data_IF_733155265912
#
_entry.id   IF_733155265912
#
_cell.length_a   1.000
_cell.length_b   1.000
_cell.length_c   1.000
_cell.angle_alpha   90.00
_cell.angle_beta   90.00
_cell.angle_gamma   90.00
#
_symmetry.space_group_name_H-M   'P 1'
#
loop_
_entity.id
_entity.type
_entity.pdbx_description
1 polymer ?
#
# COMPACT_ATOMS: atom_id res chain seq x y z
N UNK A 1 34.29 16.76 -2.16
CA UNK A 1 33.78 15.52 -2.43
C UNK A 1 32.01 16.02 -2.87
N UNK A 2 31.75 15.91 -3.90
CA UNK A 2 30.61 16.36 -4.33
C UNK A 2 29.18 14.89 -4.03
N UNK A 3 28.27 15.25 -2.95
CA UNK A 3 27.32 14.28 -2.55
C UNK A 3 26.59 14.15 -3.68
N UNK A 4 26.84 12.82 -4.19
CA UNK A 4 26.01 12.26 -5.30
C UNK A 4 24.32 12.62 -4.10
N UNK A 5 23.88 13.31 -5.17
CA UNK A 5 22.09 13.11 -5.13
C UNK A 5 21.85 12.02 -4.64
N UNK A 6 21.42 11.72 -3.20
CA UNK A 6 21.06 10.68 -2.79
C UNK A 6 19.16 10.43 -2.70
N UNK A 7 18.57 11.56 -3.34
CA UNK A 7 17.10 11.52 -4.07
C UNK A 7 17.03 12.00 -5.33
N UNK A 8 16.25 10.70 -5.68
CA UNK A 8 16.06 10.87 -7.38
C UNK A 8 14.06 11.67 -7.07
N UNK A 9 14.25 13.06 -6.76
CA UNK A 9 13.16 13.69 -7.08
C UNK A 9 12.80 14.46 -8.27
N UNK A 10 11.85 13.07 -8.96
CA UNK A 10 11.67 13.94 -10.85
C UNK A 10 10.82 14.53 -10.55
N UNK A 11 10.78 15.52 -11.75
CA UNK A 11 10.10 16.60 -11.72
C UNK A 11 8.94 15.90 -13.40
N UNK A 12 7.74 16.16 -13.83
CA UNK A 12 7.03 15.43 -14.26
C UNK A 12 7.35 14.99 -15.68
N UNK A 13 8.56 15.95 -16.34
CA UNK A 13 8.94 15.63 -17.80
C UNK A 13 9.96 14.56 -17.54
N UNK A 14 10.97 14.50 -16.29
CA UNK A 14 11.65 13.47 -16.28
C UNK A 14 11.04 11.74 -16.18
N UNK A 15 9.87 11.86 -16.32
CA UNK A 15 9.26 10.48 -16.07
C UNK A 15 9.16 10.22 -17.81
N UNK A 16 9.42 8.56 -17.95
CA UNK A 16 9.20 8.18 -19.23
C UNK A 16 8.44 6.71 -18.97
N UNK A 17 7.32 6.62 -20.32
CA UNK A 17 6.77 5.88 -20.28
C UNK A 17 6.92 4.60 -20.08
N UNK A 18 6.63 3.16 -19.21
CA UNK A 18 7.48 1.86 -19.61
C UNK A 18 9.11 2.24 -18.02
N UNK A 19 9.08 2.67 -18.11
CA UNK A 19 9.95 2.92 -16.67
C UNK A 19 9.70 2.26 -15.47
N UNK A 20 10.98 1.44 -15.27
CA UNK A 20 10.29 0.85 -13.66
C UNK A 20 11.17 1.45 -12.90
N UNK A 21 10.84 1.48 -11.72
CA UNK A 21 11.48 2.29 -10.44
C UNK A 21 11.59 1.62 -9.31
N UNK A 22 12.65 1.35 -8.84
CA UNK A 22 13.41 0.58 -7.80
C UNK A 22 13.36 1.24 -6.48
N UNK A 23 12.22 0.96 -5.58
CA UNK A 23 11.78 2.05 -4.09
C UNK A 23 12.88 1.25 -3.13
N UNK A 24 13.61 0.72 -3.48
CA UNK A 24 14.13 -0.53 -1.79
C UNK A 24 13.58 -1.12 -1.12
N UNK A 25 13.36 -2.04 0.36
CA UNK A 25 12.89 -2.38 0.96
C UNK A 25 12.87 -1.86 2.16
N UNK A 26 11.77 -2.58 2.85
CA UNK A 26 12.14 -2.47 4.27
C UNK A 26 11.31 -3.27 5.07
N UNK A 27 12.22 -3.81 6.39
CA UNK A 27 11.92 -4.86 7.27
C UNK A 27 10.44 -4.91 8.15
N UNK A 28 9.54 -5.39 8.05
CA UNK A 28 8.46 -5.30 8.52
C UNK A 28 8.74 -5.79 10.56
N UNK A 29 8.58 -5.01 11.58
CA UNK A 29 8.77 -5.12 12.46
C UNK A 29 7.90 -5.43 13.40
N UNK A 30 7.94 -6.29 14.78
CA UNK A 30 6.60 -6.74 15.49
C UNK A 30 6.35 -5.11 16.28
N UNK A 31 7.44 -4.42 16.55
CA UNK A 31 6.98 -3.37 17.39
C UNK A 31 6.35 -2.04 16.47
N UNK A 32 6.89 -2.00 15.21
CA UNK A 32 6.28 -1.27 14.43
C UNK A 32 5.15 -1.47 13.90
N UNK A 33 4.33 -2.48 13.79
CA UNK A 33 3.10 -2.94 13.43
C UNK A 33 2.62 -2.94 15.11
N UNK A 34 2.79 -3.62 15.78
CA UNK A 34 2.02 -2.60 16.83
C UNK A 34 1.89 -1.35 17.31
N UNK A 35 2.37 -0.48 17.10
CA UNK A 35 2.22 1.13 17.27
C UNK A 35 1.67 1.48 16.52
N UNK A 36 1.57 0.56 15.04
CA UNK A 36 0.59 1.37 14.17
C UNK A 36 -1.23 1.17 14.59
N UNK A 37 -0.83 -0.46 15.14
CA UNK A 37 -2.25 -0.45 15.24
C UNK A 37 -2.77 -0.07 16.39
N UNK A 38 -2.11 0.42 17.61
CA UNK A 38 -2.17 1.38 18.40
C UNK A 38 -2.89 2.60 17.99
N UNK A 39 -1.39 3.18 17.32
CA UNK A 39 -1.67 4.62 16.99
C UNK A 39 -2.71 4.84 16.51
N UNK A 40 -3.46 3.78 15.57
CA UNK A 40 -4.95 3.97 14.38
C UNK A 40 -6.22 3.11 14.61
N UNK A 41 -5.77 2.63 16.67
CA UNK A 41 -6.78 1.96 17.39
C UNK A 41 -7.34 1.20 16.39
N UNK A 42 -6.67 0.37 15.43
CA UNK A 42 -7.16 -0.89 14.99
C UNK A 42 -7.59 -1.77 16.20
N UNK A 43 -8.43 -1.93 16.80
CA UNK A 43 -8.74 -2.65 18.12
C UNK A 43 -9.21 -3.61 17.93
N UNK A 44 -9.14 -4.53 16.59
CA UNK A 44 -9.42 -5.72 15.84
C UNK A 44 -8.44 -6.82 17.07
N UNK A 45 -8.81 -7.71 17.73
CA UNK A 45 -8.42 -8.81 18.44
C UNK A 45 -6.85 -9.69 17.16
N UNK A 46 -7.43 -10.10 16.04
CA UNK A 46 -6.68 -10.66 15.28
C UNK A 46 -5.38 -10.02 15.35
N UNK A 47 -5.65 -8.41 15.12
CA UNK A 47 -4.75 -7.41 14.75
C UNK A 47 -3.69 -7.22 15.68
N UNK A 48 -3.80 -7.80 17.41
CA UNK A 48 -3.40 -7.46 18.28
C UNK A 48 -2.82 -8.45 19.45
N UNK A 49 -3.27 -9.79 18.64
CA UNK A 49 -2.65 -10.90 19.23
C UNK A 49 -2.43 -11.82 18.46
N UNK A 50 -0.93 -12.06 18.18
CA UNK A 50 -0.40 -13.08 17.52
C UNK A 50 -0.84 -14.55 18.09
N UNK A 51 -1.09 -14.76 18.90
CA UNK A 51 -1.41 -16.34 19.61
C UNK A 51 -2.92 -16.59 19.02
N UNK A 52 -3.51 -15.40 19.54
CA UNK A 52 -5.10 -15.54 18.82
C UNK A 52 -5.27 -15.84 17.30
N UNK A 53 -4.31 -14.60 16.66
CA UNK A 53 -4.28 -15.35 15.09
C UNK A 53 -4.13 -16.35 14.52
N UNK A 54 -2.97 -17.01 15.58
CA UNK A 54 -2.49 -18.69 15.16
C UNK A 54 -3.90 -19.58 15.62
N UNK A 55 -4.63 -19.24 16.21
CA UNK A 55 -5.26 -20.03 16.67
C UNK A 55 -6.04 -20.28 15.97
N UNK A 56 -6.67 -18.85 14.95
CA UNK A 56 -7.68 -18.67 14.26
C UNK A 56 -7.35 -19.39 12.80
N UNK A 57 -5.96 -19.84 12.77
CA UNK A 57 -5.34 -20.61 11.09
C UNK A 57 -4.64 -19.51 10.62
N UNK A 58 -4.16 -18.18 10.92
CA UNK A 58 -3.49 -16.80 10.43
C UNK A 58 -2.04 -17.26 10.77
N UNK A 59 -1.60 -18.49 10.27
CA UNK A 59 -0.35 -19.11 10.45
C UNK A 59 0.91 -18.30 9.58
N UNK A 60 1.70 -18.07 9.68
CA UNK A 60 2.93 -17.73 9.27
C UNK A 60 3.81 -18.85 8.89
N UNK A 61 3.91 -19.52 7.52
CA UNK A 61 4.30 -20.95 6.98
C UNK A 61 5.93 -20.84 7.27
N UNK A 62 6.56 -19.44 7.67
CA UNK A 62 8.04 -19.24 8.34
C UNK A 62 8.08 -19.48 9.64
N UNK A 63 7.13 -19.35 10.32
CA UNK A 63 7.25 -19.03 11.57
C UNK A 63 8.35 -19.75 12.38
N UNK A 64 8.91 -20.55 12.21
CA UNK A 64 9.96 -21.06 13.88
C UNK A 64 10.98 -20.88 12.78
N UNK A 65 11.50 -20.38 11.75
CA UNK A 65 12.45 -19.65 11.50
C UNK A 65 12.87 -18.16 11.91
N UNK A 66 11.45 -17.71 11.49
CA UNK A 66 11.63 -16.23 12.15
C UNK A 66 11.25 -15.98 13.55
N UNK A 67 11.00 -17.26 14.33
CA UNK A 67 10.54 -17.06 15.85
C UNK A 67 12.29 -16.79 16.21
N UNK A 68 13.07 -17.50 15.88
CA UNK A 68 14.68 -17.93 16.26
C UNK A 68 15.37 -16.78 15.74
N UNK A 69 15.34 -16.12 14.06
CA UNK A 69 16.11 -15.31 13.78
C UNK A 69 15.40 -13.77 14.72
N UNK A 70 14.38 -13.43 15.05
CA UNK A 70 13.89 -12.58 16.05
C UNK A 70 13.69 -12.46 17.27
N UNK A 71 13.95 -13.79 17.82
CA UNK A 71 13.94 -13.76 18.86
C UNK A 71 11.96 -13.25 19.59
N UNK A 72 11.04 -13.38 18.62
CA UNK A 72 9.42 -12.88 18.76
C UNK A 72 8.95 -14.36 19.36
N UNK A 73 7.82 -13.96 20.04
CA UNK A 73 6.41 -15.14 19.54
C UNK A 73 6.13 -15.58 18.43
N UNK A 74 4.73 -16.03 18.49
CA UNK A 74 4.54 -15.97 17.10
C UNK A 74 4.02 -14.63 16.36
N UNK A 75 4.78 -15.10 15.16
CA UNK A 75 4.61 -13.50 14.05
C UNK A 75 3.34 -13.47 13.58
N UNK A 76 2.95 -12.24 14.01
CA UNK A 76 1.84 -11.88 13.94
C UNK A 76 1.87 -11.42 12.48
N UNK A 77 0.07 -11.60 12.17
CA UNK A 77 -0.44 -10.96 10.86
C UNK A 77 -0.25 -9.32 10.48
N UNK A 78 0.35 -8.86 9.54
CA UNK A 78 0.45 -7.38 9.71
C UNK A 78 -0.89 -6.60 9.23
N UNK A 79 -1.27 -5.21 9.52
CA UNK A 79 -2.60 -4.64 9.17
C UNK A 79 -2.18 -4.49 7.69
N UNK A 80 -3.20 -4.58 7.15
CA UNK A 80 -3.50 -4.15 4.97
C UNK A 80 -2.95 -2.42 4.99
N UNK A 81 -3.90 -1.93 6.12
CA UNK A 81 -3.49 -0.72 6.05
C UNK A 81 -1.93 0.27 6.55
N UNK A 82 -1.37 -0.56 6.89
CA UNK A 82 0.47 -1.11 7.35
C UNK A 82 0.97 -1.03 5.81
N UNK A 83 0.86 -2.38 5.59
CA UNK A 83 1.28 -2.77 4.27
C UNK A 83 1.15 -1.18 3.37
N UNK A 84 0.01 -0.91 3.14
CA UNK A 84 -0.22 0.62 2.09
C UNK A 84 0.90 1.70 2.25
N UNK A 85 0.58 1.95 3.74
CA UNK A 85 1.38 2.79 4.42
C UNK A 85 3.10 2.99 3.93
N UNK A 86 3.58 1.58 3.94
CA UNK A 86 4.99 1.44 3.61
C UNK A 86 5.22 1.08 2.24
N UNK A 87 4.30 0.62 1.85
CA UNK A 87 4.63 0.34 0.00
C UNK A 87 3.82 2.12 -0.72
N UNK A 88 3.68 2.66 -0.06
CA UNK A 88 3.39 3.99 -0.56
C UNK A 88 4.76 5.17 -0.25
N UNK A 89 4.62 4.83 1.27
CA UNK A 89 6.30 5.48 1.48
C UNK A 89 7.66 5.34 0.92
N UNK A 90 7.69 3.66 0.63
CA UNK A 90 8.64 3.16 -0.33
C UNK A 90 8.89 4.27 -1.63
N UNK A 91 7.68 4.47 -1.90
CA UNK A 91 7.48 4.78 -3.65
C UNK A 91 7.56 6.51 -4.02
N UNK A 92 7.48 7.36 -2.40
CA UNK A 92 7.56 8.83 -2.23
C UNK A 92 8.64 9.52 -2.65
N UNK A 93 9.91 9.09 -2.33
CA UNK A 93 11.61 9.81 -2.73
C UNK A 93 11.36 9.73 -4.31
N UNK A 94 10.87 8.56 -4.99
CA UNK A 94 11.26 8.35 -6.78
C UNK A 94 10.05 9.26 -7.70
N UNK A 95 8.55 9.09 -6.84
CA UNK A 95 7.29 9.44 -7.89
C UNK A 95 6.73 10.70 -7.25
N UNK A 96 6.64 11.14 -5.62
CA UNK A 96 5.59 12.47 -5.27
C UNK A 96 6.88 13.34 -4.57
N UNK A 97 7.90 13.04 -4.59
CA UNK A 97 8.63 14.24 -3.76
C UNK A 97 7.88 15.73 -4.38
N UNK A 98 7.68 16.07 -5.41
CA UNK A 98 7.65 16.79 -6.36
C UNK A 98 6.58 17.15 -6.61
N UNK A 99 5.42 16.28 -6.12
CA UNK A 99 3.85 15.97 -6.07
C UNK A 99 3.12 16.63 -5.55
N UNK A 100 2.41 17.67 -6.37
CA UNK A 100 1.06 19.05 -6.05
C UNK A 100 -0.39 18.12 -5.17
N UNK A 101 -0.49 16.86 -5.64
CA UNK A 101 -1.78 16.30 -5.61
C UNK A 101 -1.45 14.70 -5.54
N UNK A 102 -2.16 13.89 -5.18
CA UNK A 102 -2.47 12.47 -5.33
C UNK A 102 -3.82 13.02 -5.89
N UNK A 103 -4.45 11.89 -7.04
CA UNK A 103 -5.93 12.48 -7.96
C UNK A 103 -6.52 11.07 -7.88
N UNK A 104 -6.07 10.29 -8.07
CA UNK A 104 -6.47 8.58 -7.93
C UNK A 104 -5.51 7.15 -7.37
N UNK A 105 -6.23 6.46 -6.86
CA UNK A 105 -5.98 5.00 -6.69
C UNK A 105 -7.05 4.21 -7.47
N UNK A 106 -6.69 3.45 -8.06
CA UNK A 106 -7.54 2.26 -8.53
C UNK A 106 -6.65 1.07 -8.50
N UNK A 107 -7.56 -0.54 -8.65
CA UNK A 107 -6.82 -1.47 -8.96
C UNK A 107 -6.49 -1.95 -8.02
N UNK A 108 -6.57 -0.99 -6.54
CA UNK A 108 -5.89 -1.67 -5.08
C UNK A 108 -6.16 -3.23 -4.96
N UNK A 109 -4.92 -4.15 -5.04
CA UNK A 109 -5.16 -5.38 -4.19
C UNK A 109 -4.15 -5.90 -3.78
N UNK A 110 -4.61 -6.21 -2.09
CA UNK A 110 -4.24 -7.45 -1.51
C UNK A 110 -3.52 -8.70 -2.12
N UNK A 111 -2.22 -9.09 -2.32
CA UNK A 111 -2.14 -10.82 -2.72
C UNK A 111 -1.85 -11.57 -1.46
N UNK A 112 -0.18 -11.73 -1.28
CA UNK A 112 0.05 -12.73 -0.33
C UNK A 112 -0.18 -12.18 0.95
N UNK A 113 -0.33 -12.52 2.89
CA UNK A 113 -0.23 -12.29 3.81
C UNK A 113 1.10 -11.95 4.13
N UNK A 114 1.05 -10.32 5.16
CA UNK A 114 2.53 -10.36 5.20
C UNK A 114 2.71 -10.40 7.02
N UNK A 115 3.37 -11.14 7.20
CA UNK A 115 3.84 -11.33 8.32
C UNK A 115 4.98 -10.25 9.00
N UNK A 116 5.21 -10.14 10.45
CA UNK A 116 6.32 -9.71 11.21
C UNK A 116 7.50 -10.78 10.90
N UNK A 117 8.47 -9.55 10.79
CA UNK A 117 9.76 -10.03 10.33
C UNK A 117 10.01 -10.42 8.53
N UNK A 118 8.91 -10.20 8.05
CA UNK A 118 8.89 -9.59 6.77
C UNK A 118 9.80 -9.06 5.82
N UNK A 119 10.40 -8.98 5.09
CA UNK A 119 11.23 -8.06 4.13
C UNK A 119 10.08 -7.33 3.16
N UNK A 120 9.75 -6.45 2.92
CA UNK A 120 8.76 -5.81 1.84
C UNK A 120 9.91 -4.66 0.59
N UNK A 121 9.60 -5.03 -0.56
CA UNK A 121 10.42 -4.29 -1.73
C UNK A 121 9.09 -3.58 -2.53
N UNK A 122 9.34 -2.55 -2.83
CA UNK A 122 8.43 -1.85 -3.77
C UNK A 122 9.01 -1.42 -4.67
N UNK A 123 8.25 -1.43 -6.00
CA UNK A 123 8.44 -1.13 -7.53
C UNK A 123 7.53 -0.86 -8.16
N UNK A 124 7.65 0.70 -8.89
CA UNK A 124 6.42 1.12 -9.64
C UNK A 124 7.08 1.06 -11.13
N UNK A 125 6.27 0.99 -12.35
CA UNK A 125 6.26 1.36 -13.87
C UNK A 125 5.43 1.99 -14.03
N UNK A 126 5.80 3.41 -14.36
CA UNK A 126 5.38 4.32 -15.15
C UNK A 126 4.02 3.83 -16.58
N UNK A 127 3.24 3.73 -16.72
CA UNK A 127 1.90 3.18 -17.24
C UNK A 127 1.37 4.27 -18.35
N UNK A 128 1.44 5.80 -17.67
CA UNK A 128 1.23 7.25 -18.85
C UNK A 128 1.30 8.35 -17.70
N UNK A 129 1.73 9.13 -18.71
CA UNK A 129 1.41 10.78 -18.52
C UNK A 129 0.58 11.38 -19.20
N UNK A 130 -0.04 12.19 -18.65
CA UNK A 130 -1.23 13.68 -18.84
C UNK A 130 -0.52 14.93 -18.63
N UNK A 131 -0.50 15.57 -19.64
CA UNK A 131 -0.34 17.06 -19.69
C UNK A 131 -1.81 18.02 -20.48
N UNK A 132 -2.41 18.68 -19.67
CA UNK A 132 -3.89 18.90 -20.14
C UNK A 132 -3.62 20.19 -21.55
N UNK A 133 -2.94 20.77 -21.16
CA UNK A 133 -2.68 22.13 -22.30
C UNK A 133 -1.52 22.50 -22.60
N UNK A 134 -0.94 23.14 -23.40
CA UNK A 134 0.22 23.62 -23.82
C UNK A 134 0.78 24.66 -23.37
N UNK A 135 1.97 24.40 -22.60
CA UNK A 135 2.65 25.74 -21.81
C UNK A 135 2.37 25.29 -20.46
N UNK A 136 2.03 24.05 -19.83
CA UNK A 136 1.81 23.74 -18.59
C UNK A 136 3.40 23.67 -17.59
N UNK A 137 3.18 24.38 -16.55
CA UNK A 137 4.32 24.14 -15.65
C UNK A 137 3.60 22.59 -14.59
N UNK A 138 2.52 21.86 -15.23
CA UNK A 138 2.43 20.80 -14.08
C UNK A 138 1.93 19.55 -15.22
N UNK A 139 1.59 18.13 -14.78
CA UNK A 139 1.19 17.14 -15.68
C UNK A 139 0.77 16.13 -14.32
N UNK A 140 0.34 15.31 -14.66
CA UNK A 140 0.59 13.82 -13.86
C UNK A 140 0.63 12.58 -14.69
N UNK A 141 1.26 11.56 -13.59
CA UNK A 141 2.16 10.63 -14.43
C UNK A 141 0.95 9.65 -13.43
N UNK A 142 0.52 8.38 -14.13
CA UNK A 142 0.44 7.13 -13.88
C UNK A 142 1.21 5.98 -13.66
N UNK A 143 1.47 5.35 -12.32
CA UNK A 143 2.07 4.83 -11.80
C UNK A 143 1.43 3.38 -11.41
N UNK A 144 1.94 2.40 -11.63
CA UNK A 144 1.64 1.08 -10.99
C UNK A 144 2.82 0.58 -10.01
N UNK A 145 2.29 0.26 -8.82
CA UNK A 145 3.26 -0.08 -7.93
C UNK A 145 3.01 -1.16 -7.38
N UNK A 146 3.72 -2.31 -7.61
CA UNK A 146 3.89 -3.43 -6.59
C UNK A 146 4.95 -3.78 -5.42
N UNK A 147 4.25 -4.06 -4.34
CA UNK A 147 5.07 -4.74 -3.27
C UNK A 147 5.12 -6.24 -3.15
N UNK A 148 6.20 -6.79 -3.01
CA UNK A 148 6.76 -8.43 -2.83
C UNK A 148 7.34 -8.07 -1.68
N UNK A 149 7.11 -9.77 -0.88
CA UNK A 149 7.87 -9.95 0.07
C UNK A 149 8.94 -10.84 -0.07
N UNK A 150 10.23 -10.87 0.62
CA UNK A 150 11.53 -12.04 0.36
C UNK A 150 10.84 -12.60 -0.80
N UNK A 151 10.09 -13.68 -0.22
CA UNK A 151 9.92 -14.99 -1.61
C UNK A 151 9.72 -14.36 -2.87
N UNK A 152 9.62 -13.53 -3.06
CA UNK A 152 9.19 -12.37 -4.65
C UNK A 152 7.55 -12.78 -4.19
N UNK A 153 6.69 -12.90 -3.71
CA UNK A 153 5.60 -12.99 -3.62
C UNK A 153 4.27 -11.37 -3.70
N UNK A 154 3.62 -11.28 -4.34
CA UNK A 154 2.93 -10.15 -4.56
C UNK A 154 2.35 -9.83 -2.93
N UNK A 155 2.26 -8.89 -2.31
CA UNK A 155 1.59 -8.43 -0.94
C UNK A 155 0.82 -7.26 -1.67
N UNK A 156 0.53 -6.06 -2.13
CA UNK A 156 -0.06 -5.02 -2.32
C UNK A 156 0.59 -4.90 -3.68
N UNK A 157 -0.75 -4.34 -4.59
CA UNK A 157 -0.52 -3.89 -5.49
C UNK A 157 -1.47 -2.74 -5.91
N UNK A 158 -0.98 -1.55 -6.75
CA UNK A 158 -2.14 -0.86 -6.69
C UNK A 158 -1.58 0.61 -8.40
N UNK A 159 -2.60 1.15 -8.87
CA UNK A 159 -2.49 2.21 -9.72
C UNK A 159 -2.69 3.48 -9.05
N UNK A 160 -1.88 4.22 -9.10
CA UNK A 160 -1.95 5.98 -8.65
C UNK A 160 -1.59 6.48 -9.67
N UNK A 161 -2.52 7.46 -9.78
CA UNK A 161 -2.20 8.99 -10.31
C UNK A 161 -1.81 10.53 -9.46
N UNK A 162 -0.31 10.37 -10.40
CA UNK A 162 0.06 12.34 -9.05
C UNK A 162 0.37 13.07 -9.83
N UNK A 163 -0.23 14.15 -9.78
CA UNK A 163 -0.14 15.51 -10.51
C UNK A 163 1.25 16.42 -9.70
N UNK A 164 2.21 16.09 -10.70
CA UNK A 164 3.60 16.72 -10.27
C UNK A 164 4.26 18.33 -10.91
N UNK A 165 4.74 18.53 -10.55
CA UNK A 165 5.21 19.94 -11.07
C UNK A 165 6.46 19.34 -11.81
N UNK A 166 6.43 20.89 -13.32
CA UNK A 166 7.53 20.78 -14.14
C UNK A 166 9.20 21.47 -13.05
N UNK A 167 10.35 20.70 -13.37
CA UNK A 167 11.69 21.86 -12.99
C UNK A 167 11.18 23.18 -13.23
N UNK A 168 11.69 24.33 -12.52
CA UNK A 168 11.58 25.50 -12.46
C UNK A 168 11.89 25.96 -13.81
N UNK A 169 10.85 27.06 -14.22
CA UNK A 169 11.15 27.74 -15.99
C UNK A 169 10.88 26.83 -17.17
N UNK A 170 10.75 25.14 -17.09
CA UNK A 170 9.92 24.57 -17.96
C UNK A 170 8.38 24.50 -18.27
N UNK A 171 8.43 24.07 -19.04
CA UNK A 171 6.66 24.27 -19.75
C UNK A 171 7.07 22.81 -20.62
N UNK A 172 5.38 22.26 -20.53
CA UNK A 172 5.35 21.08 -21.77
C UNK A 172 3.87 21.22 -22.40
N UNK A 173 4.28 20.43 -23.46
CA UNK A 173 2.60 20.73 -24.44
C UNK A 173 2.00 19.70 -24.17
N UNK A 174 0.85 20.05 -24.55
CA UNK A 174 -0.51 19.11 -24.14
C UNK A 174 -0.39 17.80 -24.77
N UNK A 175 -0.18 16.59 -23.67
CA UNK A 175 -0.37 15.28 -24.34
C UNK A 175 -1.13 14.21 -23.08
N UNK A 176 -1.77 13.34 -23.83
CA UNK A 176 -2.40 12.38 -23.23
C UNK A 176 -2.51 10.83 -23.39
N UNK A 177 -1.24 10.10 -22.59
CA UNK A 177 -1.06 8.66 -22.91
C UNK A 177 -1.34 8.15 -21.50
N UNK A 178 -2.21 7.94 -20.95
CA UNK A 178 -2.99 7.38 -19.67
C UNK A 178 -3.58 5.82 -19.85
N UNK A 179 -3.23 4.76 -19.30
CA UNK A 179 -3.64 3.74 -19.42
C UNK A 179 -5.29 3.61 -19.07
N UNK A 180 -5.87 3.17 -19.36
CA UNK A 180 -7.22 2.73 -19.24
C UNK A 180 -7.58 1.83 -17.93
N UNK A 181 -7.73 1.99 -16.89
CA UNK A 181 -8.08 1.44 -15.69
C UNK A 181 -9.44 1.07 -15.59
N UNK A 182 -9.87 -0.28 -15.42
CA UNK A 182 -11.29 -0.74 -15.16
C UNK A 182 -12.01 -0.34 -14.39
N UNK A 183 -13.47 0.12 -14.26
CA UNK A 183 -13.82 0.72 -12.90
C UNK A 183 -14.57 -0.33 -12.07
N UNK A 184 -14.31 -1.39 -12.45
CA UNK A 184 -14.81 -2.70 -11.70
C UNK A 184 -13.81 -3.81 -11.76
N UNK A 185 -13.57 -4.85 -10.11
CA UNK A 185 -12.83 -6.06 -11.18
C UNK A 185 -14.13 -6.92 -10.62
N UNK A 186 -13.77 -7.99 -11.49
CA UNK A 186 -13.86 -9.11 -11.74
C UNK A 186 -14.04 -9.94 -10.50
N UNK A 187 -14.55 -10.46 -9.85
CA UNK A 187 -14.73 -11.36 -8.17
C UNK A 187 -14.46 -12.45 -8.79
N UNK A 188 -14.34 -13.07 -9.56
CA UNK A 188 -13.68 -14.55 -10.16
C UNK A 188 -12.13 -14.18 -9.80
N UNK A 189 -11.64 -13.57 -10.79
CA UNK A 189 -10.47 -13.31 -10.68
C UNK A 189 -9.41 -12.92 -9.13
N UNK A 190 -10.40 -12.76 -8.36
CA UNK A 190 -9.61 -12.45 -6.81
C UNK A 190 -9.36 -13.51 -6.74
N UNK A 191 -8.36 -13.67 -6.45
CA UNK A 191 -7.46 -15.14 -5.46
C UNK A 191 -7.03 -14.87 -3.82
N UNK A 192 -8.11 -15.68 -3.21
CA UNK A 192 -7.77 -15.85 -1.86
C UNK A 192 -6.73 -16.68 -1.37
N UNK A 193 -5.49 -16.48 -0.72
CA UNK A 193 -4.57 -16.56 -0.22
C UNK A 193 -4.47 -18.26 0.35
N UNK A 194 -4.21 -18.95 0.36
CA UNK A 194 -4.34 -20.43 1.03
C UNK A 194 -4.58 -20.14 2.73
N UNK A 195 -3.84 -19.32 3.07
CA UNK A 195 -4.28 -19.06 4.80
C UNK A 195 -5.69 -18.56 5.34
N UNK A 196 -6.27 -17.40 4.32
CA UNK A 196 -7.27 -17.52 4.60
C UNK A 196 -8.64 -18.65 3.80
N UNK A 197 -8.14 -19.62 3.49
CA UNK A 197 -9.28 -20.59 2.71
C UNK A 197 -8.96 -21.62 3.87
N UNK A 198 -8.93 -21.53 4.80
CA UNK A 198 -8.73 -22.97 6.09
C UNK A 198 -8.82 -21.77 7.41
N UNK A 199 -9.16 -20.89 7.78
CA UNK A 199 -9.90 -19.63 8.84
C UNK A 199 -10.86 -20.95 9.18
N UNK A 200 -10.90 -21.15 10.73
CA UNK A 200 -11.54 -21.65 11.87
C UNK A 200 -12.92 -20.34 12.13
N UNK A 201 -13.79 -20.76 11.19
CA UNK A 201 -15.33 -20.29 11.75
C UNK A 201 -15.76 -19.65 12.63
N UNK A 202 -14.90 -19.23 13.96
CA UNK A 202 -15.36 -19.05 14.88
C UNK A 202 -15.81 -17.68 15.00
N UNK A 203 -17.18 -17.32 15.60
CA UNK A 203 -17.57 -15.99 15.42
C UNK A 203 -17.10 -15.30 16.25
N UNK A 204 -16.41 -14.28 15.10
CA UNK A 204 -15.35 -13.00 15.04
C UNK A 204 -16.65 -11.66 16.08
N UNK A 205 -17.70 -12.29 17.19
CA UNK A 205 -18.15 -11.00 17.72
C UNK A 205 -18.96 -10.59 16.72
N UNK A 206 -20.49 -10.16 17.45
CA UNK A 206 -21.30 -9.55 16.47
C UNK A 206 -21.27 -8.55 16.92
N UNK A 207 -20.12 -7.46 16.63
CA UNK A 207 -20.43 -5.94 16.45
C UNK A 207 -20.02 -5.72 15.04
N UNK A 208 -21.06 -4.67 14.95
CA UNK A 208 -21.02 -3.72 13.96
C UNK A 208 -22.92 -4.20 12.82
N UNK A 209 -22.64 -3.41 11.99
CA UNK A 209 -23.54 -3.82 10.78
C UNK A 209 -23.12 -4.51 9.82
N UNK A 210 -24.26 -5.46 9.78
CA UNK A 210 -24.12 -6.40 8.70
C UNK A 210 -23.86 -5.48 7.18
N UNK A 211 -23.82 -6.74 6.34
CA UNK A 211 -23.68 -5.95 4.71
C UNK A 211 -25.41 -5.69 4.72
N UNK A 212 -26.30 -6.45 4.83
CA UNK A 212 -28.09 -6.47 4.75
C UNK A 212 -28.62 -5.83 5.50
N UNK A 213 -28.02 -4.92 6.60
CA UNK A 213 -28.30 -3.56 7.12
C UNK A 213 -27.99 -2.50 6.36
N UNK A 214 -26.53 -2.29 5.89
CA UNK A 214 -26.35 -1.46 4.70
C UNK A 214 -27.65 -0.68 4.03
N UNK A 215 -28.21 -0.07 3.47
CA UNK A 215 -28.75 1.28 3.18
C UNK A 215 -28.46 2.50 2.39
N UNK A 216 -28.65 2.35 1.22
CA UNK A 216 -28.10 3.32 0.24
C UNK A 216 -28.20 5.15 0.30
N UNK A 217 -27.67 6.04 1.36
CA UNK A 217 -28.31 7.46 1.35
C UNK A 217 -28.36 7.20 2.96
N UNK A 218 -27.83 6.00 3.94
CA UNK A 218 -27.73 6.14 5.07
C UNK A 218 -26.67 6.54 6.01
N UNK A 219 -26.28 7.46 6.97
CA UNK A 219 -25.01 8.38 7.36
C UNK A 219 -24.88 7.68 8.19
N UNK A 220 -23.46 7.09 8.30
CA UNK A 220 -22.91 6.38 9.66
C UNK A 220 -22.16 7.47 10.02
N UNK A 221 -21.93 7.61 11.93
CA UNK A 221 -21.42 8.63 12.39
C UNK A 221 -20.01 7.52 12.73
N UNK A 222 -18.81 7.77 12.63
CA UNK A 222 -18.10 7.16 13.36
C UNK A 222 -17.78 7.51 14.79
N UNK A 223 -17.88 6.55 15.38
CA UNK A 223 -17.32 6.67 17.11
C UNK A 223 -16.39 6.97 17.71
N UNK A 224 -15.36 7.26 16.45
CA UNK A 224 -13.70 7.15 17.46
C UNK A 224 -13.63 8.93 16.27
N UNK A 225 -13.23 9.85 17.32
CA UNK A 225 -12.52 11.30 16.79
C UNK A 225 -10.95 10.79 17.37
N UNK A 226 -9.86 10.93 16.39
CA UNK A 226 -8.43 10.95 16.85
C UNK A 226 -7.90 12.68 16.36
N UNK A 227 -7.08 13.29 17.26
CA UNK A 227 -6.20 14.24 17.16
C UNK A 227 -4.84 13.36 16.28
N UNK A 228 -4.35 14.24 15.50
CA UNK A 228 -2.86 14.00 14.72
C UNK A 228 -2.21 15.41 15.06
N UNK A 229 -1.37 14.68 15.92
CA UNK A 229 -0.26 15.38 16.41
C UNK A 229 0.78 15.44 15.67
N UNK A 230 1.08 16.83 14.85
CA UNK A 230 2.51 16.75 14.36
C UNK A 230 3.64 16.32 15.08
#
# INVERSE_FOLDING_TARGET
MEYEKLVSSKYIEEFVIGEELHHGCVQITPYRNKEYIKKFKKSFLYGLNSEYQSNLGYNDPENTAKKEKFNIGYPGLVSQGYIFNVGFGLSVHDISYNAIANLSYKNLTYGEPVYEGDILFGKSKVIGIEVKKNGASNGSVQVKTTITNQNNEMVLEYVRQVLLRTSPGTKMNAKSELETQPDTIDINTVKLPKVFTNLNNQSLGEHGKKFEDLKVGELYKGTFEKSISL
#
